data_IF_695847334949
#
_entry.id   IF_695847334949
#
_cell.length_a   1.000
_cell.length_b   1.000
_cell.length_c   1.000
_cell.angle_alpha   90.00
_cell.angle_beta   90.00
_cell.angle_gamma   90.00
#
_symmetry.space_group_name_H-M   'P 1'
#
loop_
_entity.id
_entity.type
_entity.pdbx_description
1 polymer ?
#
# COMPACT_ATOMS: atom_id res chain seq x y z
N UNK A 1 -29.89 32.35 16.51
CA UNK A 1 -30.97 31.05 16.68
C UNK A 1 -31.03 30.69 15.22
N UNK A 2 -30.91 30.88 14.43
CA UNK A 2 -30.77 30.33 12.95
C UNK A 2 -29.56 29.52 12.82
N UNK A 3 -28.08 29.91 13.61
CA UNK A 3 -27.03 28.95 13.25
C UNK A 3 -27.20 27.79 14.03
N UNK A 4 -27.66 27.80 15.22
CA UNK A 4 -27.42 26.35 16.46
C UNK A 4 -28.31 25.68 16.37
N UNK A 5 -29.75 26.09 15.03
CA UNK A 5 -30.84 24.91 14.70
C UNK A 5 -29.96 23.78 13.42
N UNK A 6 -29.30 24.75 12.83
CA UNK A 6 -28.30 24.22 11.42
C UNK A 6 -27.67 23.58 11.69
N UNK A 7 -26.87 24.02 12.96
CA UNK A 7 -25.70 23.18 13.85
C UNK A 7 -26.36 22.13 14.43
N UNK A 8 -27.54 21.81 14.81
CA UNK A 8 -27.80 20.69 15.57
C UNK A 8 -28.75 19.82 14.45
N UNK A 9 -28.92 20.09 13.09
CA UNK A 9 -29.34 19.65 11.88
C UNK A 9 -28.43 18.49 11.67
N UNK A 10 -27.11 19.93 11.16
CA UNK A 10 -25.65 18.71 10.30
C UNK A 10 -25.39 18.10 11.69
N UNK A 11 -25.38 17.91 12.95
CA UNK A 11 -25.05 17.35 13.79
C UNK A 11 -26.14 16.04 13.66
N UNK A 12 -26.68 16.06 13.84
CA UNK A 12 -28.09 14.95 13.49
C UNK A 12 -27.86 14.17 12.54
N UNK A 13 -27.70 14.96 11.12
CA UNK A 13 -27.17 14.51 9.96
C UNK A 13 -25.96 13.32 9.73
N UNK A 14 -25.14 13.54 10.22
CA UNK A 14 -23.96 13.38 10.78
C UNK A 14 -24.06 12.21 11.01
N UNK A 15 -24.99 12.00 12.40
CA UNK A 15 -24.58 11.08 13.30
C UNK A 15 -25.66 9.93 12.40
N UNK A 16 -26.27 10.49 11.67
CA UNK A 16 -27.79 9.78 11.31
C UNK A 16 -26.84 8.58 9.77
N UNK A 17 -25.62 9.85 9.38
CA UNK A 17 -24.91 8.72 8.15
C UNK A 17 -23.90 8.06 8.91
N UNK A 18 -22.92 8.51 10.05
CA UNK A 18 -22.59 7.32 10.36
C UNK A 18 -23.25 6.25 10.61
N UNK A 19 -24.25 6.37 11.41
CA UNK A 19 -24.77 4.95 11.97
C UNK A 19 -25.17 4.46 10.45
N UNK A 20 -25.84 5.04 9.00
CA UNK A 20 -26.26 4.37 7.84
C UNK A 20 -25.07 3.73 7.57
N UNK A 21 -23.54 4.26 7.34
CA UNK A 21 -22.30 3.61 7.13
C UNK A 21 -21.77 2.40 8.12
N UNK A 22 -22.28 2.30 9.70
CA UNK A 22 -21.65 1.74 10.54
C UNK A 22 -22.84 0.01 10.27
N UNK A 23 -23.65 0.89 9.93
CA UNK A 23 -24.43 -0.63 9.86
C UNK A 23 -24.40 -1.21 8.08
N UNK A 24 -24.50 -0.43 7.66
CA UNK A 24 -24.25 -0.80 6.24
C UNK A 24 -22.78 -1.83 5.90
N UNK A 25 -21.51 -1.23 6.97
CA UNK A 25 -20.20 -2.22 6.86
C UNK A 25 -20.70 -3.50 7.74
N UNK A 26 -21.11 -3.28 8.76
CA UNK A 26 -21.73 -3.97 9.53
C UNK A 26 -22.05 -5.59 9.08
N UNK A 27 -23.03 -4.94 7.90
CA UNK A 27 -23.94 -6.24 7.44
C UNK A 27 -23.05 -6.34 6.05
N UNK A 28 -22.08 -5.81 6.06
CA UNK A 28 -21.39 -6.01 4.65
C UNK A 28 -20.65 -7.55 5.30
N UNK A 29 -19.57 -6.78 6.28
CA UNK A 29 -18.97 -7.71 6.85
C UNK A 29 -19.46 -9.04 7.58
N UNK A 30 -20.46 -8.87 8.03
CA UNK A 30 -21.41 -9.90 8.81
C UNK A 30 -21.62 -10.91 7.50
N UNK A 31 -22.53 -10.17 6.48
CA UNK A 31 -22.66 -11.22 5.80
C UNK A 31 -21.31 -11.97 4.88
N UNK A 32 -19.77 -11.21 4.81
CA UNK A 32 -19.04 -12.24 4.65
C UNK A 32 -18.92 -13.49 5.14
N UNK A 33 -19.53 -14.28 4.87
CA UNK A 33 -19.44 -15.65 5.35
C UNK A 33 -18.35 -16.55 4.76
N UNK A 34 -17.60 -16.44 5.49
CA UNK A 34 -15.88 -17.06 4.58
C UNK A 34 -16.46 -18.54 4.11
N UNK A 35 -17.19 -18.27 2.20
CA UNK A 35 -16.84 -19.38 1.95
C UNK A 35 -15.58 -20.01 1.40
N UNK A 36 -14.46 -20.72 1.95
CA UNK A 36 -13.69 -21.39 1.82
C UNK A 36 -13.49 -21.21 0.37
N UNK A 37 -13.42 -20.63 -0.57
CA UNK A 37 -13.01 -20.49 -1.76
C UNK A 37 -12.09 -21.47 -1.81
N UNK A 38 -11.84 -22.91 -2.48
CA UNK A 38 -11.22 -23.84 -2.76
C UNK A 38 -10.28 -22.83 -3.80
N UNK A 39 -8.94 -21.71 -3.89
CA UNK A 39 -8.07 -21.15 -4.18
C UNK A 39 -7.29 -22.16 -5.51
N UNK A 40 -7.97 -21.66 -6.66
CA UNK A 40 -7.18 -22.66 -7.97
C UNK A 40 -5.67 -22.71 -7.87
N UNK A 41 -5.43 -23.49 -7.52
CA UNK A 41 -3.89 -23.56 -7.55
C UNK A 41 -2.88 -23.14 -8.61
N UNK A 42 -2.84 -22.31 -8.96
CA UNK A 42 -1.70 -21.97 -10.29
C UNK A 42 -0.38 -22.38 -9.71
N UNK A 43 0.24 -23.20 -10.95
CA UNK A 43 1.75 -23.27 -10.71
C UNK A 43 2.60 -22.04 -11.35
N UNK A 44 3.06 -21.13 -10.57
CA UNK A 44 3.93 -20.16 -10.80
C UNK A 44 5.13 -20.11 -11.41
N UNK A 45 5.85 -21.60 -11.51
CA UNK A 45 7.35 -21.78 -11.41
C UNK A 45 7.60 -20.65 -11.21
N UNK A 46 7.95 -20.40 -9.55
CA UNK A 46 8.78 -19.56 -8.94
C UNK A 46 10.38 -19.58 -9.37
N UNK A 47 11.35 -20.36 -9.74
CA UNK A 47 12.24 -20.34 -10.06
C UNK A 47 12.63 -19.90 -11.25
N UNK A 48 11.83 -20.20 -12.38
CA UNK A 48 11.94 -19.72 -13.78
C UNK A 48 11.84 -18.03 -13.88
N UNK A 49 11.06 -17.13 -12.36
CA UNK A 49 10.61 -15.75 -12.23
C UNK A 49 11.85 -15.74 -11.63
N UNK A 50 12.87 -15.94 -10.55
CA UNK A 50 13.76 -15.75 -10.72
C UNK A 50 15.01 -15.79 -11.50
N UNK A 51 15.31 -17.03 -12.31
CA UNK A 51 16.37 -16.92 -13.07
C UNK A 51 16.14 -15.70 -14.23
N UNK A 52 14.83 -15.47 -14.78
CA UNK A 52 14.65 -14.24 -15.65
C UNK A 52 14.55 -12.80 -14.93
N UNK A 53 14.19 -13.26 -13.92
CA UNK A 53 14.52 -11.51 -13.03
C UNK A 53 16.22 -11.10 -13.00
N UNK A 54 16.91 -12.41 -12.66
CA UNK A 54 18.39 -12.37 -12.59
C UNK A 54 18.60 -11.90 -13.89
N UNK A 55 18.56 -12.87 -14.81
CA UNK A 55 19.30 -12.50 -16.37
C UNK A 55 18.75 -11.16 -16.73
N UNK A 56 17.55 -10.51 -15.94
CA UNK A 56 17.48 -8.95 -17.07
C UNK A 56 18.30 -8.14 -16.00
N UNK A 57 18.33 -7.87 -15.05
CA UNK A 57 19.19 -6.95 -14.43
C UNK A 57 20.39 -7.25 -13.45
N UNK A 58 20.64 -8.68 -13.30
CA UNK A 58 21.70 -8.79 -12.18
C UNK A 58 23.01 -9.60 -12.11
N UNK A 59 22.94 -10.24 -13.51
CA UNK A 59 23.88 -11.16 -14.05
C UNK A 59 25.09 -10.55 -14.79
N UNK A 60 26.05 -10.94 -15.07
CA UNK A 60 26.86 -10.18 -15.97
C UNK A 60 26.75 -9.90 -17.60
N UNK A 61 26.15 -11.31 -17.89
CA UNK A 61 25.02 -10.90 -19.43
C UNK A 61 23.59 -10.57 -19.14
N UNK A 62 23.84 -9.21 -18.63
CA UNK A 62 22.28 -8.51 -19.09
C UNK A 62 21.24 -8.23 -19.80
N UNK A 63 20.30 -8.79 -20.12
CA UNK A 63 19.33 -8.69 -21.25
C UNK A 63 19.58 -6.67 -21.32
N UNK A 64 18.94 -6.34 -20.27
CA UNK A 64 18.99 -4.95 -19.99
C UNK A 64 20.17 -3.90 -19.86
N UNK A 65 20.39 -2.78 -20.62
CA UNK A 65 22.09 -1.89 -20.11
C UNK A 65 21.40 -1.45 -18.99
N UNK A 66 22.62 -0.86 -18.04
CA UNK A 66 22.49 -0.95 -16.19
C UNK A 66 21.31 0.75 -16.51
N UNK A 67 21.73 1.80 -17.15
CA UNK A 67 20.56 3.02 -17.15
C UNK A 67 19.50 2.17 -16.63
N UNK A 68 18.99 1.35 -17.72
CA UNK A 68 17.58 0.93 -17.12
C UNK A 68 17.37 -0.15 -16.29
N UNK A 69 17.87 -0.39 -15.37
CA UNK A 69 18.38 -1.09 -13.80
C UNK A 69 18.21 0.03 -13.01
N UNK A 70 18.70 1.40 -12.84
CA UNK A 70 18.65 2.67 -12.25
C UNK A 70 17.38 3.52 -12.24
N UNK A 71 17.05 3.09 -13.65
CA UNK A 71 15.08 3.55 -13.78
C UNK A 71 14.44 2.95 -13.02
N UNK A 72 14.52 1.72 -13.10
CA UNK A 72 13.26 0.67 -12.62
C UNK A 72 13.70 0.44 -11.07
N UNK A 73 14.59 0.60 -10.42
CA UNK A 73 15.26 0.43 -9.28
C UNK A 73 15.23 1.69 -8.52
N UNK A 74 15.22 2.52 -9.02
CA UNK A 74 15.89 3.87 -8.83
C UNK A 74 17.00 3.90 -7.38
N UNK A 75 17.51 3.16 -7.74
CA UNK A 75 18.78 3.12 -6.98
C UNK A 75 20.40 2.07 -7.87
N UNK A 76 21.65 2.16 -6.95
CA UNK A 76 22.07 1.37 -8.39
C UNK A 76 21.99 -0.42 -7.90
N UNK A 77 22.34 -1.04 -8.39
CA UNK A 77 22.15 -2.65 -8.76
C UNK A 77 23.21 -2.99 -6.89
N UNK A 78 24.26 -2.82 -6.63
CA UNK A 78 25.04 -2.96 -5.35
C UNK A 78 24.20 -2.21 -4.01
N UNK A 79 23.63 -1.26 -4.19
CA UNK A 79 22.92 -0.90 -3.17
C UNK A 79 21.70 -2.26 -3.32
N UNK A 80 21.03 -2.02 -4.02
CA UNK A 80 20.07 -2.90 -3.91
C UNK A 80 20.17 -4.46 -3.19
N UNK A 81 21.32 -5.06 -4.09
CA UNK A 81 21.38 -6.43 -3.39
C UNK A 81 21.92 -6.41 -2.04
N UNK A 82 23.00 -5.05 -1.22
CA UNK A 82 22.85 -5.31 0.07
C UNK A 82 21.84 -5.20 1.13
N UNK A 83 20.46 -4.51 0.29
CA UNK A 83 19.11 -4.19 0.48
C UNK A 83 18.72 -5.70 1.31
N UNK A 84 18.42 -6.70 -0.21
CA UNK A 84 18.19 -8.05 -0.61
C UNK A 84 19.02 -8.84 0.43
N UNK A 85 20.04 -8.83 0.89
CA UNK A 85 21.14 -9.57 1.99
C UNK A 85 20.68 -8.96 2.90
N UNK A 86 20.75 -7.96 3.68
CA UNK A 86 20.27 -8.04 4.87
C UNK A 86 18.59 -8.07 5.24
N UNK A 87 17.82 -7.91 4.34
CA UNK A 87 16.56 -7.40 4.59
C UNK A 87 15.97 -9.69 4.87
N UNK A 88 17.16 -10.31 4.19
CA UNK A 88 16.63 -11.81 3.95
C UNK A 88 17.35 -12.14 5.62
N UNK A 89 18.73 -11.87 6.04
CA UNK A 89 19.36 -12.15 7.13
C UNK A 89 18.21 -11.13 8.67
N UNK A 90 18.05 -10.15 8.24
CA UNK A 90 17.05 -9.69 9.63
C UNK A 90 15.33 -10.11 9.95
N UNK A 91 15.08 -10.56 8.57
CA UNK A 91 13.88 -10.67 8.73
C UNK A 91 12.91 -12.07 7.96
N UNK A 92 12.30 -13.36 8.36
CA UNK A 92 11.72 -14.77 8.68
C UNK A 92 11.46 -14.51 6.97
N UNK A 93 10.72 -13.46 7.03
CA UNK A 93 9.44 -13.24 5.85
C UNK A 93 10.42 -13.16 4.63
N UNK A 94 11.61 -12.80 4.38
CA UNK A 94 12.62 -12.62 3.33
C UNK A 94 13.42 -13.90 2.62
N UNK A 95 13.58 -14.75 3.71
CA UNK A 95 14.51 -15.64 3.76
C UNK A 95 13.66 -16.50 2.82
N UNK A 96 14.23 -17.41 1.76
CA UNK A 96 14.03 -18.19 0.86
C UNK A 96 13.78 -19.93 1.40
N UNK A 97 12.33 -20.07 1.45
CA UNK A 97 12.30 -21.42 2.29
C UNK A 97 11.85 -22.72 1.40
N UNK A 98 11.90 -23.65 1.78
CA UNK A 98 11.67 -25.21 1.05
C UNK A 98 10.07 -25.23 1.03
N UNK A 99 9.11 -25.26 0.08
CA UNK A 99 7.94 -25.73 0.23
C UNK A 99 8.10 -26.97 0.54
N UNK A 100 6.28 -27.19 1.00
CA UNK A 100 5.74 -28.50 1.41
C UNK A 100 6.40 -29.89 0.46
N UNK A 101 6.43 -30.00 -0.83
CA UNK A 101 7.12 -30.66 -2.06
C UNK A 101 8.26 -30.05 -2.28
N UNK A 102 9.15 -30.00 -1.43
CA UNK A 102 10.85 -29.65 -1.23
C UNK A 102 11.15 -28.60 -2.35
N UNK A 103 10.49 -27.87 -3.12
CA UNK A 103 11.07 -27.08 -4.04
C UNK A 103 11.43 -25.48 -3.48
N UNK A 104 12.36 -24.77 -3.98
CA UNK A 104 12.60 -23.71 -3.48
C UNK A 104 11.04 -22.49 -4.23
N UNK A 105 11.03 -22.03 -2.54
CA UNK A 105 9.83 -20.69 -2.70
C UNK A 105 10.40 -19.47 -3.06
N UNK A 106 9.67 -18.64 -3.16
CA UNK A 106 9.83 -17.24 -3.71
C UNK A 106 10.83 -16.64 -2.88
N UNK A 107 12.03 -16.29 -4.02
CA UNK A 107 12.79 -15.80 -3.99
C UNK A 107 13.13 -14.34 -3.29
N UNK A 108 14.14 -13.90 -1.87
CA UNK A 108 14.48 -12.53 -1.39
C UNK A 108 14.37 -11.59 -2.39
N UNK A 109 15.18 -11.69 -3.65
CA UNK A 109 15.40 -11.05 -4.48
C UNK A 109 14.08 -10.33 -5.32
N UNK A 110 12.79 -11.26 -5.78
CA UNK A 110 11.73 -10.94 -6.01
C UNK A 110 10.86 -10.80 -5.17
N UNK A 111 10.66 -10.73 -3.98
CA UNK A 111 10.16 -10.04 -2.98
C UNK A 111 10.39 -8.55 -2.58
N UNK A 112 11.94 -8.42 -2.64
CA UNK A 112 12.34 -6.94 -2.43
C UNK A 112 11.89 -6.10 -3.91
N UNK A 113 12.25 -7.21 -5.31
CA UNK A 113 12.05 -6.30 -6.37
C UNK A 113 9.88 -5.97 -6.13
N UNK A 114 9.48 -6.97 -5.85
CA UNK A 114 7.90 -7.03 -6.26
C UNK A 114 7.44 -5.51 -4.99
N UNK A 115 8.37 -5.44 -3.44
CA UNK A 115 7.89 -4.56 -2.47
C UNK A 115 8.60 -2.86 -3.67
N UNK A 116 9.48 -3.02 -4.07
CA UNK A 116 9.82 -1.99 -4.26
C UNK A 116 9.01 -0.94 -5.66
N UNK A 117 9.07 -2.12 -6.48
CA UNK A 117 8.13 -1.82 -7.41
C UNK A 117 6.79 -1.23 -7.15
N UNK A 118 6.01 -1.90 -6.08
CA UNK A 118 4.76 -1.44 -5.49
C UNK A 118 5.24 0.03 -5.02
N UNK A 119 5.80 0.61 -4.26
CA UNK A 119 6.51 1.57 -3.41
C UNK A 119 6.84 2.51 -4.29
N UNK A 120 7.95 2.36 -5.72
CA UNK A 120 8.21 2.96 -6.70
C UNK A 120 7.20 3.95 -7.60
N UNK A 121 5.86 3.02 -8.15
CA UNK A 121 4.86 3.14 -9.13
C UNK A 121 3.77 3.30 -8.76
N UNK A 122 3.25 2.75 -6.98
CA UNK A 122 2.09 2.73 -6.56
C UNK A 122 1.09 1.37 -7.66
N UNK A 123 1.66 0.38 -7.68
CA UNK A 123 1.51 0.26 -8.76
C UNK A 123 0.71 -1.49 -8.29
N UNK A 124 -0.61 -1.53 -8.51
CA UNK A 124 -1.05 -2.69 -7.82
C UNK A 124 -0.45 -4.12 -7.85
N UNK A 125 -0.69 -4.69 -6.92
CA UNK A 125 -0.04 -6.11 -6.56
C UNK A 125 0.18 -7.30 -8.09
N UNK A 126 -1.54 -7.10 -8.21
CA UNK A 126 -1.75 -8.26 -9.25
C UNK A 126 -0.98 -7.78 -10.59
N UNK A 127 -0.33 -6.51 -10.71
CA UNK A 127 0.24 -6.27 -12.14
C UNK A 127 1.57 -6.50 -11.76
N UNK A 128 2.12 -7.33 -10.95
CA UNK A 128 3.81 -7.45 -10.71
C UNK A 128 3.97 -9.38 -10.81
N UNK A 129 2.56 -9.68 -10.70
CA UNK A 129 2.40 -11.62 -10.86
C UNK A 129 2.62 -11.62 -12.34
N UNK A 130 2.70 -10.68 -13.35
CA UNK A 130 3.24 -11.45 -14.60
C UNK A 130 4.52 -11.12 -14.89
N UNK A 131 5.81 -10.94 -14.54
CA UNK A 131 6.94 -10.59 -14.23
C UNK A 131 7.31 -10.94 -13.14
N UNK A 132 7.30 -11.36 -11.99
CA UNK A 132 7.65 -12.29 -10.80
C UNK A 132 7.41 -12.97 -10.74
N UNK A 133 6.03 -13.54 -10.96
CA UNK A 133 5.22 -15.08 -10.75
C UNK A 133 5.51 -14.91 -9.26
N UNK A 134 4.58 -13.54 -8.46
CA UNK A 134 4.10 -14.06 -7.49
C UNK A 134 2.68 -13.66 -7.11
N UNK A 135 1.73 -14.72 -6.43
CA UNK A 135 0.47 -14.58 -6.07
C UNK A 135 0.37 -13.19 -5.48
N UNK A 136 -0.72 -12.73 -5.88
CA UNK A 136 -1.32 -11.22 -5.03
C UNK A 136 -1.50 -11.12 -3.37
N UNK A 137 -1.50 -12.46 -2.76
CA UNK A 137 -1.37 -12.60 -1.61
C UNK A 137 0.17 -12.58 -0.59
N UNK A 138 1.06 -12.67 -1.55
CA UNK A 138 2.41 -12.46 -1.18
C UNK A 138 3.19 -11.59 -1.70
N UNK A 139 2.29 -10.82 -2.38
CA UNK A 139 2.95 -9.37 -2.51
C UNK A 139 2.17 -8.44 -1.83
N UNK A 140 1.21 -8.64 -0.88
CA UNK A 140 0.47 -8.14 -0.36
C UNK A 140 0.44 -8.30 1.23
N UNK A 141 1.15 -8.83 1.86
CA UNK A 141 1.10 -9.16 3.27
C UNK A 141 1.29 -7.98 3.82
N UNK A 142 0.63 -7.09 4.07
CA UNK A 142 0.28 -6.06 4.47
C UNK A 142 -0.87 -6.59 5.29
N UNK A 143 -1.36 -7.86 5.51
CA UNK A 143 -2.06 -7.84 6.63
C UNK A 143 -2.18 -7.14 7.70
N UNK A 144 -2.85 -6.58 7.91
CA UNK A 144 -3.12 -5.97 9.51
C UNK A 144 -3.21 -7.83 10.02
N UNK A 145 -2.53 -7.98 11.28
CA UNK A 145 -2.07 -8.79 11.61
C UNK A 145 -3.52 -9.41 12.69
N UNK A 146 -4.11 -8.57 12.69
CA UNK A 146 -5.57 -8.84 13.65
C UNK A 146 -6.82 -7.79 13.20
N UNK A 147 -7.75 -8.11 12.72
CA UNK A 147 -8.64 -7.08 12.83
C UNK A 147 -8.80 -6.16 13.53
N UNK A 148 -8.77 -4.78 13.17
CA UNK A 148 -8.63 -3.90 13.69
C UNK A 148 -9.98 -3.66 14.95
N UNK A 149 -9.60 -3.30 16.12
CA UNK A 149 -10.90 -3.11 17.16
C UNK A 149 -10.90 -1.56 17.18
N UNK A 150 -12.27 -1.07 17.61
CA UNK A 150 -12.61 0.40 18.03
C UNK A 150 -12.06 1.05 19.01
N UNK A 151 -10.99 0.65 19.75
CA UNK A 151 -9.70 0.76 20.44
C UNK A 151 -8.84 1.05 19.69
N UNK A 152 -8.15 0.45 18.69
CA UNK A 152 -6.92 0.69 17.36
C UNK A 152 -7.98 1.99 16.92
N UNK A 153 -8.40 2.26 16.13
CA UNK A 153 -9.11 3.05 15.71
C UNK A 153 -9.33 4.64 16.32
N UNK A 154 -9.74 4.09 17.59
CA UNK A 154 -9.89 5.92 18.49
C UNK A 154 -8.27 6.16 18.43
N UNK A 155 -7.47 5.51 18.46
CA UNK A 155 -5.60 5.13 19.01
C UNK A 155 -4.98 6.25 17.77
N UNK A 156 -5.58 5.58 16.27
CA UNK A 156 -5.19 6.19 15.30
C UNK A 156 -6.02 7.79 14.64
N UNK A 157 -6.90 8.07 14.98
CA UNK A 157 -7.61 8.74 15.18
C UNK A 157 -6.48 10.03 16.41
N UNK A 158 -6.25 9.82 17.68
CA UNK A 158 -5.64 10.45 18.68
C UNK A 158 -4.20 11.03 18.05
N UNK A 159 -3.80 9.76 17.70
CA UNK A 159 -2.43 10.19 17.35
C UNK A 159 -2.40 11.04 15.65
N UNK A 160 -3.38 10.97 14.83
CA UNK A 160 -4.02 11.98 14.00
C UNK A 160 -3.82 13.37 14.19
N UNK A 161 -4.84 13.36 15.39
CA UNK A 161 -5.06 14.42 15.98
C UNK A 161 -3.40 15.26 16.69
N UNK A 162 -2.74 14.42 17.17
CA UNK A 162 -1.51 14.96 17.76
C UNK A 162 -0.33 15.43 17.02
N UNK A 163 -0.58 14.92 15.89
CA UNK A 163 0.52 15.16 14.82
C UNK A 163 -0.55 16.14 13.90
N UNK A 164 -1.75 16.72 13.53
CA UNK A 164 -2.33 18.11 13.17
C UNK A 164 -2.88 17.13 11.87
N UNK A 165 -3.40 15.89 11.96
CA UNK A 165 -4.45 15.00 10.79
C UNK A 165 -5.75 14.57 11.58
N UNK A 166 -6.85 15.39 12.16
CA UNK A 166 -7.94 15.14 12.90
C UNK A 166 -8.34 14.46 11.92
N UNK A 167 -9.11 13.34 12.42
CA UNK A 167 -10.22 12.73 11.60
C UNK A 167 -9.13 11.41 10.47
N UNK A 168 -8.20 11.66 10.62
CA UNK A 168 -7.53 10.57 9.57
C UNK A 168 -7.74 9.05 10.02
N UNK A 169 -8.06 8.10 9.64
CA UNK A 169 -7.92 6.60 9.90
C UNK A 169 -7.15 6.19 8.40
N UNK A 170 -6.07 5.50 8.79
CA UNK A 170 -5.10 5.52 7.75
C UNK A 170 -5.85 4.66 6.18
N UNK A 171 -4.81 5.02 5.14
CA UNK A 171 -5.67 4.24 4.16
C UNK A 171 -6.47 4.75 2.75
N UNK A 172 -6.22 5.94 1.92
CA UNK A 172 -7.34 6.57 1.54
C UNK A 172 -8.07 7.78 1.83
N UNK A 173 -7.42 8.86 2.04
CA UNK A 173 -8.35 9.81 2.19
C UNK A 173 -7.44 11.09 2.07
N UNK A 174 -7.83 11.68 0.79
CA UNK A 174 -7.30 13.30 -0.15
C UNK A 174 -7.64 14.30 0.30
N UNK A 175 -6.84 14.82 1.07
CA UNK A 175 -6.99 16.12 2.44
C UNK A 175 -6.51 17.47 0.68
N UNK A 176 -7.27 18.21 0.39
CA UNK A 176 -7.19 19.54 -0.09
C UNK A 176 -6.35 20.59 0.64
N UNK A 177 -5.51 20.87 0.68
CA UNK A 177 -4.53 22.03 1.29
C UNK A 177 -4.70 23.11 0.35
N UNK A 178 -5.26 24.21 0.56
CA UNK A 178 -5.04 25.23 0.49
C UNK A 178 -3.67 25.78 0.19
N UNK A 179 -3.39 25.89 -0.74
CA UNK A 179 -1.32 26.57 -1.10
C UNK A 179 -1.97 28.64 -1.23
N UNK A 180 -1.46 28.98 -0.34
CA UNK A 180 -1.94 30.43 -0.14
C UNK A 180 -0.32 30.66 -0.79
N UNK A 181 0.90 30.26 -1.60
CA UNK A 181 1.78 30.73 -1.61
C UNK A 181 1.94 30.65 -2.86
N UNK A 182 1.57 29.51 -3.81
CA UNK A 182 1.99 29.25 -5.16
C UNK A 182 1.97 29.65 -6.05
N UNK A 183 3.39 29.64 -6.98
CA UNK A 183 3.47 30.83 -7.98
C UNK A 183 3.06 30.18 -9.05
N UNK A 184 2.71 31.96 -9.75
CA UNK A 184 1.31 32.36 -10.60
C UNK A 184 1.82 31.15 -12.08
N UNK A 185 3.26 30.50 -12.28
CA UNK A 185 3.15 29.40 -13.43
C UNK A 185 2.71 28.20 -13.13
N UNK A 186 2.59 27.86 -11.86
CA UNK A 186 1.93 26.71 -11.76
C UNK A 186 0.60 26.67 -11.09
N UNK A 187 -0.14 27.88 -11.15
CA UNK A 187 -1.47 27.80 -10.57
C UNK A 187 -2.78 26.77 -11.46
N UNK A 188 -2.31 26.90 -12.84
CA UNK A 188 -3.23 26.08 -13.44
C UNK A 188 -3.46 24.51 -13.47
N UNK A 189 -2.49 24.06 -12.77
CA UNK A 189 -2.14 23.04 -12.88
C UNK A 189 -2.65 22.10 -11.35
N UNK A 190 -2.90 23.17 -10.41
CA UNK A 190 -3.49 23.14 -9.18
C UNK A 190 -4.69 23.73 -8.88
N UNK A 191 -5.82 23.86 -9.73
CA UNK A 191 -6.83 24.94 -9.36
C UNK A 191 -8.24 23.73 -10.62
N UNK A 192 -8.72 23.24 -9.55
CA UNK A 192 -10.03 22.07 -10.16
C UNK A 192 -10.91 23.17 -9.63
N UNK A 193 -12.04 23.38 -10.47
CA UNK A 193 -13.53 23.20 -9.80
C UNK A 193 -13.60 24.82 -9.48
N UNK A 194 -13.27 24.59 -8.18
CA UNK A 194 -13.63 25.44 -6.68
C UNK A 194 -12.91 27.00 -7.00
N UNK A 195 -12.21 26.93 -7.79
CA UNK A 195 -11.07 28.18 -8.04
C UNK A 195 -10.08 28.84 -6.97
N UNK A 196 -9.81 28.00 -5.97
CA UNK A 196 -9.01 27.60 -4.88
C UNK A 196 -8.04 27.08 -5.36
N UNK A 197 -6.41 27.25 -4.73
CA UNK A 197 -5.51 26.35 -5.05
C UNK A 197 -5.08 25.67 -4.50
N UNK A 198 -5.45 24.29 -4.26
CA UNK A 198 -5.34 23.00 -3.74
C UNK A 198 -4.67 21.66 -3.99
N UNK A 199 -3.29 21.90 -3.23
CA UNK A 199 -2.54 20.55 -3.21
C UNK A 199 -3.15 19.17 -2.53
N UNK A 200 -3.20 18.23 -3.18
CA UNK A 200 -3.78 17.01 -2.96
C UNK A 200 -2.52 16.29 -2.47
N UNK A 201 -2.18 16.32 -0.77
CA UNK A 201 -1.32 15.58 -0.21
C UNK A 201 -2.08 13.84 0.07
N UNK A 202 -1.37 12.91 -0.47
CA UNK A 202 -1.45 11.36 -0.12
C UNK A 202 -0.51 10.99 0.81
N UNK A 203 -0.57 10.72 2.03
CA UNK A 203 0.32 10.29 3.15
C UNK A 203 -0.19 9.45 3.83
N UNK A 204 0.88 8.36 4.13
CA UNK A 204 0.99 6.88 4.25
C UNK A 204 1.50 7.37 6.23
N UNK A 205 1.05 7.34 7.06
CA UNK A 205 2.01 7.01 8.02
C UNK A 205 1.38 6.92 9.82
N UNK A 206 0.83 5.56 9.50
CA UNK A 206 0.31 4.28 10.51
C UNK A 206 1.97 3.89 11.18
N UNK A 207 2.74 4.15 12.58
CA UNK A 207 3.53 3.97 13.26
C UNK A 207 3.66 2.48 13.29
N UNK A 208 2.52 1.94 13.76
CA UNK A 208 2.16 0.12 13.97
C UNK A 208 1.96 -0.30 12.71
N UNK A 209 2.23 -1.44 12.22
CA UNK A 209 1.63 -2.46 11.54
C UNK A 209 1.19 -3.66 12.49
N UNK A 210 1.04 -3.39 13.43
CA UNK A 210 -0.02 -4.00 14.47
C UNK A 210 -1.17 -4.10 14.42
N UNK A 211 -2.10 -3.21 14.18
CA UNK A 211 -3.20 -3.30 13.18
C UNK A 211 -3.09 -3.99 12.67
#
# INVERSE_FOLDING_TARGET
MADEVDQRLNAALDEAVDEYFEDTYNNIVKNQTKKQRKRAYAERNHEEGHTRLWNDYFSENLTFPPHLSRRRFRMNKSVFMRIVDRLSETFPFFQQRRHAVGRLGISPLQKCTAALRMLAYGCAADAIDEYLRLGESTTLSYEYLRRPTPEDLQRLLDIGEIRGFPEMIGSIDCMHWEWKNCPTAWKGQYTRGSGKLTIVLEAVASQDLWI
#
